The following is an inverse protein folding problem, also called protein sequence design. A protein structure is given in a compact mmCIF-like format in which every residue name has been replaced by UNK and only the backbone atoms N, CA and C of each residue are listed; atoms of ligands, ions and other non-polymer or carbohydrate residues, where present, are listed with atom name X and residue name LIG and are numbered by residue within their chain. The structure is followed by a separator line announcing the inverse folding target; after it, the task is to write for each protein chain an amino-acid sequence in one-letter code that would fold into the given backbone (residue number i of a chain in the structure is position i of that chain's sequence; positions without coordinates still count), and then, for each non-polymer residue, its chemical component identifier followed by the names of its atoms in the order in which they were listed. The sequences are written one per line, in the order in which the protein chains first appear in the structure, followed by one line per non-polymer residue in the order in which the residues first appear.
data_IF_086456752623
#
_entry.id   IF_086456752623
#
_cell.length_a   1.000
_cell.length_b   1.000
_cell.length_c   1.000
_cell.angle_alpha   90.00
_cell.angle_beta   90.00
_cell.angle_gamma   90.00
#
_symmetry.space_group_name_H-M   'P 1'
#
loop_
_entity.id
_entity.type
_entity.pdbx_description
1 polymer ?
#
# COMPACT_ATOMS: atom_id res chain seq x y z
N UNK A 1 -19.71 -3.17 3.45
CA UNK A 1 -19.48 -4.76 3.08
C UNK A 1 -20.12 -5.20 4.26
N UNK A 2 -19.84 -5.24 5.38
CA UNK A 2 -20.45 -6.98 6.61
C UNK A 2 -22.08 -6.46 6.38
N UNK A 3 -22.33 -5.45 6.52
CA UNK A 3 -23.95 -5.24 6.20
C UNK A 3 -24.53 -5.54 4.66
N UNK A 4 -23.50 -5.60 3.58
CA UNK A 4 -24.36 -5.86 2.56
C UNK A 4 -23.87 -7.28 2.09
N UNK A 5 -23.09 -7.66 2.49
CA UNK A 5 -22.74 -9.40 2.66
C UNK A 5 -22.96 -10.19 3.30
N UNK A 6 -23.14 -9.56 4.92
CA UNK A 6 -23.95 -10.35 5.72
C UNK A 6 -22.64 -11.45 6.30
N UNK A 7 -21.95 -11.33 6.40
CA UNK A 7 -20.22 -12.11 6.38
C UNK A 7 -19.51 -11.74 7.44
N UNK A 8 -19.05 -12.19 8.75
CA UNK A 8 -18.03 -11.58 9.43
C UNK A 8 -16.89 -10.80 8.30
N UNK A 9 -15.99 -9.69 9.00
CA UNK A 9 -14.93 -9.68 8.00
C UNK A 9 -13.79 -10.06 8.71
N UNK A 10 -12.52 -10.35 7.74
CA UNK A 10 -11.79 -11.24 8.09
C UNK A 10 -10.78 -10.22 9.03
N UNK A 11 -10.20 -10.91 10.37
CA UNK A 11 -9.09 -9.99 10.92
C UNK A 11 -8.44 -8.80 10.05
N UNK A 12 -8.69 -8.06 10.69
CA UNK A 12 -7.70 -7.16 10.17
C UNK A 12 -7.88 -6.57 8.69
N UNK A 13 -9.01 -6.67 8.48
CA UNK A 13 -9.60 -6.10 7.04
C UNK A 13 -9.30 -4.68 7.17
N UNK A 14 -8.73 -4.45 5.65
CA UNK A 14 -8.07 -2.95 5.56
C UNK A 14 -7.57 -2.36 5.92
N UNK A 15 -6.54 -2.99 6.89
CA UNK A 15 -5.25 -2.39 7.48
C UNK A 15 -4.00 -2.78 6.25
N UNK A 16 -3.02 -1.81 6.30
CA UNK A 16 -2.06 -2.03 5.71
C UNK A 16 -1.24 -3.57 4.91
N UNK A 17 -1.89 -4.65 6.30
CA UNK A 17 -0.72 -5.39 6.43
C UNK A 17 -1.62 -6.87 5.49
N UNK A 18 -3.34 -5.91 5.83
CA UNK A 18 -3.95 -7.31 5.20
C UNK A 18 -3.82 -7.43 3.83
N UNK A 19 -3.99 -5.82 3.45
CA UNK A 19 -3.79 -5.56 1.99
C UNK A 19 -2.37 -6.27 1.17
N UNK A 20 -1.34 -6.02 1.62
CA UNK A 20 0.00 -6.00 1.20
C UNK A 20 0.30 -7.91 1.40
N UNK A 21 -0.44 -8.72 2.08
CA UNK A 21 -0.68 -10.27 1.96
C UNK A 21 -1.38 -10.61 1.12
N UNK A 22 -2.44 -10.03 0.71
CA UNK A 22 -3.22 -9.97 -0.85
C UNK A 22 -2.89 -9.41 -2.03
N UNK A 23 -1.45 -8.77 -1.97
CA UNK A 23 -1.22 -8.46 -3.21
C UNK A 23 -1.50 -6.96 -3.35
N UNK A 24 -2.35 -6.14 -3.31
CA UNK A 24 -2.85 -5.11 -3.56
C UNK A 24 -2.51 -3.80 -2.99
N UNK A 25 -1.14 -3.68 -2.25
CA UNK A 25 -0.31 -2.65 -2.09
C UNK A 25 0.91 -3.66 -1.99
N UNK A 26 2.24 -2.70 -2.98
CA UNK A 26 3.56 -3.00 -3.21
C UNK A 26 4.19 -3.00 -1.53
N UNK A 27 4.22 -2.20 -0.66
CA UNK A 27 4.86 -1.97 0.21
C UNK A 27 4.40 -1.18 1.51
N UNK A 28 4.79 -1.42 2.77
CA UNK A 28 4.65 -0.58 4.56
C UNK A 28 5.87 -0.03 4.41
N UNK A 29 5.44 1.61 4.36
CA UNK A 29 6.44 2.34 5.03
C UNK A 29 6.54 2.84 5.84
N UNK A 30 7.10 3.05 6.98
CA UNK A 30 7.27 3.82 8.04
C UNK A 30 7.34 5.55 7.68
N UNK A 31 6.37 6.41 8.44
CA UNK A 31 5.88 7.75 7.98
C UNK A 31 7.29 8.30 7.83
N UNK A 32 8.57 8.25 8.82
CA UNK A 32 9.78 9.18 8.88
C UNK A 32 10.80 8.52 7.57
N UNK A 33 10.24 7.34 6.58
CA UNK A 33 11.21 6.98 5.37
C UNK A 33 10.60 7.04 4.12
N UNK A 34 9.28 8.08 4.38
CA UNK A 34 8.21 8.16 3.14
C UNK A 34 8.72 8.75 2.12
N UNK A 35 9.79 9.81 2.41
CA UNK A 35 10.54 10.95 1.43
C UNK A 35 11.00 10.41 0.65
N UNK A 36 12.68 9.33 1.71
CA UNK A 36 13.29 9.12 0.55
C UNK A 36 12.82 7.59 -0.02
N UNK A 37 11.86 7.21 0.37
CA UNK A 37 11.13 5.96 -0.40
C UNK A 37 10.62 6.61 -1.88
N UNK A 38 9.96 7.40 -1.77
CA UNK A 38 9.22 8.28 -2.77
C UNK A 38 10.57 8.82 -3.49
N UNK A 39 11.39 9.31 -3.23
CA UNK A 39 12.31 9.84 -4.11
C UNK A 39 13.46 8.86 -4.70
N UNK A 40 13.38 7.56 -4.64
CA UNK A 40 14.17 6.12 -5.75
C UNK A 40 12.96 6.25 -6.16
N UNK A 41 11.84 5.77 -5.79
CA UNK A 41 10.37 5.36 -7.04
C UNK A 41 10.51 6.51 -8.00
N UNK A 42 10.40 7.78 -7.85
CA UNK A 42 10.56 8.98 -8.90
C UNK A 42 11.96 8.35 -9.86
N UNK A 43 12.62 8.47 -9.50
CA UNK A 43 13.85 8.44 -9.69
C UNK A 43 14.45 7.02 -10.77
N UNK A 44 13.38 5.97 -10.33
CA UNK A 44 13.51 4.89 -11.25
C UNK A 44 12.57 4.98 -12.49
N UNK A 45 11.43 6.23 -12.18
CA UNK A 45 10.24 6.05 -12.58
C UNK A 45 10.12 7.31 -13.54
N UNK A 46 10.72 8.03 -13.20
CA UNK A 46 10.84 9.15 -13.98
C UNK A 46 11.34 9.19 -15.44
N UNK A 47 11.28 9.42 -16.05
CA UNK A 47 11.60 9.61 -17.65
C UNK A 47 13.06 10.73 -17.40
N UNK A 48 14.09 10.52 -18.32
CA UNK A 48 15.24 11.49 -17.96
C UNK A 48 14.60 13.22 -18.82
N UNK A 49 14.69 14.35 -18.23
CA UNK A 49 14.15 15.24 -18.77
C UNK A 49 15.42 15.62 -20.50
N UNK A 50 14.49 15.89 -21.58
CA UNK A 50 15.01 15.94 -22.52
C UNK A 50 15.65 17.19 -22.40
#
# INVERSE_FOLDING_TARGET
IKETTHQDLPPGFQTAEFMLQHGLIDAIVERHLLRDRLEKLLGYLMPESA
#
